data_IF_906473805338
#
_entry.id   IF_906473805338
#
_cell.length_a   1.000
_cell.length_b   1.000
_cell.length_c   1.000
_cell.angle_alpha   90.00
_cell.angle_beta   90.00
_cell.angle_gamma   90.00
#
_symmetry.space_group_name_H-M   'P 1'
#
loop_
_entity.id
_entity.type
_entity.pdbx_description
1 polymer ?
#
# COMPACT_ATOMS: atom_id res chain seq x y z
N UNK A 1 48.76 -0.42 35.32
CA UNK A 1 47.89 0.09 34.27
C UNK A 1 46.43 -0.83 34.08
N UNK A 2 45.30 -0.41 34.35
CA UNK A 2 44.32 -0.95 33.34
C UNK A 2 43.18 0.16 32.82
N UNK A 3 43.37 -0.89 31.49
CA UNK A 3 42.73 -0.21 30.07
C UNK A 3 41.04 -0.33 30.36
N UNK A 4 40.49 0.32 30.59
CA UNK A 4 39.49 0.52 30.35
C UNK A 4 38.46 0.52 28.92
N UNK A 5 38.15 -0.67 28.16
CA UNK A 5 37.41 -0.72 27.10
C UNK A 5 36.08 -0.41 27.35
N UNK A 6 36.04 1.31 26.57
CA UNK A 6 34.72 1.55 26.42
C UNK A 6 33.75 0.90 25.02
N UNK A 7 33.28 -0.38 25.28
CA UNK A 7 32.15 -0.40 24.32
C UNK A 7 31.71 0.44 23.39
N UNK A 8 31.73 1.26 22.41
CA UNK A 8 30.77 2.21 22.05
C UNK A 8 29.98 1.26 21.14
N UNK A 9 28.60 0.82 22.13
CA UNK A 9 27.76 0.29 20.95
C UNK A 9 26.43 1.21 20.28
N UNK A 10 26.93 1.65 18.92
CA UNK A 10 26.63 2.21 17.96
C UNK A 10 25.20 1.68 17.61
N UNK A 11 24.38 2.02 18.41
CA UNK A 11 23.00 1.36 17.75
C UNK A 11 22.63 2.19 16.63
N UNK A 12 22.38 1.55 15.67
CA UNK A 12 21.97 1.68 14.51
C UNK A 12 20.41 1.72 13.98
N UNK A 13 19.78 2.99 14.29
CA UNK A 13 18.29 2.94 13.94
C UNK A 13 17.99 2.91 12.76
N UNK A 14 18.06 1.71 12.33
CA UNK A 14 17.25 1.13 10.93
C UNK A 14 15.92 1.69 11.08
N UNK A 15 15.85 3.26 9.60
CA UNK A 15 14.52 3.50 9.61
C UNK A 15 13.73 2.75 8.72
N UNK A 16 12.93 1.95 9.37
CA UNK A 16 12.05 1.49 9.07
C UNK A 16 11.08 1.97 8.91
N UNK A 17 10.90 3.16 7.09
CA UNK A 17 9.59 3.69 6.64
C UNK A 17 8.34 2.71 6.87
N UNK A 18 7.78 2.51 8.09
CA UNK A 18 6.79 2.23 8.38
C UNK A 18 5.68 1.77 7.11
N UNK A 19 5.24 0.68 6.87
CA UNK A 19 3.73 0.43 5.95
C UNK A 19 2.94 1.25 6.43
N UNK A 20 2.31 2.40 5.05
CA UNK A 20 1.74 2.86 5.87
C UNK A 20 -0.17 2.43 4.92
N UNK A 21 -0.53 1.66 5.79
CA UNK A 21 -1.98 0.75 5.33
C UNK A 21 -2.86 1.82 4.90
N UNK A 22 -3.18 2.78 5.56
CA UNK A 22 -4.65 3.67 4.76
C UNK A 22 -3.68 4.52 3.73
N UNK A 23 -2.57 5.44 3.72
CA UNK A 23 -2.42 5.28 2.00
C UNK A 23 -2.61 4.64 1.23
N UNK A 24 -1.97 3.41 1.05
CA UNK A 24 -2.41 2.23 0.34
C UNK A 24 -3.73 1.94 -0.04
N UNK A 25 -4.79 2.24 0.97
CA UNK A 25 -5.88 1.24 0.83
C UNK A 25 -6.47 2.96 -0.19
N UNK A 26 -6.12 4.20 0.30
CA UNK A 26 -7.28 4.96 -0.38
C UNK A 26 -6.43 5.15 -1.82
N UNK A 27 -4.93 4.21 -2.20
CA UNK A 27 -4.22 4.49 -3.52
C UNK A 27 -5.13 3.20 -4.38
N UNK A 28 -5.70 2.44 -3.46
CA UNK A 28 -5.76 1.32 -3.92
C UNK A 28 -8.01 1.45 -4.78
N UNK A 29 -8.39 2.31 -3.55
CA UNK A 29 -10.09 2.66 -3.86
C UNK A 29 -9.63 3.49 -5.33
N UNK A 30 -9.04 5.21 -5.51
CA UNK A 30 -8.86 5.81 -6.71
C UNK A 30 -8.82 4.99 -8.00
N UNK A 31 -8.03 3.82 -7.38
CA UNK A 31 -7.19 2.74 -9.12
C UNK A 31 -8.53 1.89 -9.51
N UNK A 32 -9.27 1.14 -8.11
CA UNK A 32 -10.51 0.45 -8.38
C UNK A 32 -11.38 0.80 -9.15
N UNK A 33 -12.04 1.89 -8.71
CA UNK A 33 -12.72 3.16 -9.00
C UNK A 33 -12.71 3.28 -10.72
N UNK A 34 -11.35 3.77 -10.83
CA UNK A 34 -10.78 4.27 -12.55
C UNK A 34 -10.07 2.84 -13.39
N UNK A 35 -10.30 1.76 -13.03
CA UNK A 35 -10.39 0.23 -12.85
C UNK A 35 -11.87 0.03 -13.75
N UNK A 36 -12.68 0.26 -12.66
CA UNK A 36 -14.39 -0.71 -12.83
C UNK A 36 -15.15 0.56 -13.80
N UNK A 37 -14.80 2.01 -13.55
CA UNK A 37 -15.35 2.15 -15.31
C UNK A 37 -14.73 3.02 -16.29
N UNK A 38 -13.46 2.29 -16.76
CA UNK A 38 -12.67 2.49 -17.59
C UNK A 38 -12.36 3.94 -18.26
N UNK A 39 -13.05 4.86 -17.28
CA UNK A 39 -12.81 6.46 -16.98
C UNK A 39 -11.94 7.02 -15.80
N UNK A 40 -11.40 8.07 -16.42
CA UNK A 40 -10.80 8.67 -15.15
C UNK A 40 -11.76 9.44 -14.00
N UNK A 41 -11.58 10.43 -13.08
CA UNK A 41 -12.36 10.59 -12.32
C UNK A 41 -13.20 12.09 -13.08
N UNK A 42 -12.11 12.59 -13.68
CA UNK A 42 -13.10 13.95 -14.70
C UNK A 42 -13.45 13.50 -15.64
N UNK A 43 -14.00 12.29 -15.61
CA UNK A 43 -14.38 11.52 -17.03
C UNK A 43 -14.24 11.72 -18.46
N UNK A 44 -13.13 11.47 -18.34
CA UNK A 44 -12.07 10.94 -19.57
C UNK A 44 -12.01 9.46 -20.03
N UNK A 45 -12.44 9.67 -21.01
CA UNK A 45 -12.29 8.07 -21.37
C UNK A 45 -10.53 7.38 -21.16
N UNK A 46 -10.36 6.04 -20.96
CA UNK A 46 -9.22 5.42 -20.80
C UNK A 46 -8.81 4.77 -22.64
N UNK A 47 -7.84 4.67 -22.44
CA UNK A 47 -7.37 3.90 -24.05
C UNK A 47 -7.02 2.08 -23.04
N UNK A 48 -7.55 1.22 -23.50
CA UNK A 48 -6.57 0.26 -23.09
C UNK A 48 -5.60 -0.17 -22.81
N UNK A 49 -4.23 0.64 -22.83
CA UNK A 49 -3.11 0.63 -22.56
C UNK A 49 -3.05 1.19 -21.13
N UNK A 50 -4.13 2.42 -21.09
CA UNK A 50 -4.02 3.17 -19.54
C UNK A 50 -4.89 2.52 -18.84
N UNK A 51 -5.89 1.85 -19.32
CA UNK A 51 -6.91 0.81 -18.19
C UNK A 51 -6.19 -0.46 -17.98
N UNK A 52 -5.60 -0.78 -18.78
CA UNK A 52 -4.23 -2.25 -18.30
C UNK A 52 -3.49 -1.76 -17.12
N UNK A 53 -3.45 -0.80 -17.36
CA UNK A 53 -2.07 -0.17 -16.22
C UNK A 53 -2.65 0.03 -15.01
N UNK A 54 -3.95 0.90 -14.89
CA UNK A 54 -4.74 1.08 -13.93
C UNK A 54 -5.14 -0.18 -13.07
N UNK A 55 -5.66 -0.89 -13.52
CA UNK A 55 -6.16 -1.98 -13.35
C UNK A 55 -4.82 -3.16 -12.34
N UNK A 56 -3.45 -3.11 -13.06
CA UNK A 56 -2.19 -3.78 -12.97
C UNK A 56 -1.96 -3.04 -11.61
N UNK A 57 -1.83 -1.80 -11.47
CA UNK A 57 -1.79 -1.00 -10.26
C UNK A 57 -2.75 -1.47 -9.36
N UNK A 58 -4.17 -1.60 -9.12
CA UNK A 58 -5.34 -2.09 -8.13
C UNK A 58 -4.28 -3.43 -7.61
N UNK A 59 -4.17 -4.35 -8.55
CA UNK A 59 -3.88 -5.61 -8.16
C UNK A 59 -2.74 -5.18 -7.46
N UNK A 60 -1.41 -4.40 -7.63
CA UNK A 60 -0.08 -4.47 -7.01
C UNK A 60 -0.81 -3.86 -5.60
N UNK A 61 -1.64 -2.96 -5.27
CA UNK A 61 -1.91 -1.72 -3.87
C UNK A 61 -2.97 -3.27 -3.10
N UNK A 62 -3.49 -4.06 -4.00
CA UNK A 62 -3.89 -5.43 -3.15
C UNK A 62 -3.04 -6.27 -2.58
N UNK A 63 -2.32 -6.45 -3.51
CA UNK A 63 -1.13 -7.63 -2.84
C UNK A 63 -0.42 -7.33 -1.61
N UNK A 64 -0.03 -5.55 -1.63
CA UNK A 64 0.83 -5.02 -0.64
C UNK A 64 -0.05 -4.74 0.42
N UNK A 65 -1.71 -4.52 0.58
CA UNK A 65 -2.07 -4.58 1.43
C UNK A 65 -2.54 -5.88 2.49
N UNK A 66 -2.66 -6.99 1.58
CA UNK A 66 -3.04 -8.45 1.99
C UNK A 66 -1.58 -9.05 2.65
N UNK A 67 -0.15 -8.38 2.04
CA UNK A 67 1.36 -8.52 2.64
C UNK A 67 1.38 -8.38 3.93
N UNK A 68 0.84 -6.99 4.07
CA UNK A 68 0.46 -6.70 5.19
C UNK A 68 -0.65 -6.37 6.57
N UNK A 69 -0.88 -7.72 6.42
CA UNK A 69 -2.67 -8.13 6.83
C UNK A 69 -3.53 -7.29 6.69
N UNK A 70 -3.93 -6.87 5.82
CA UNK A 70 -5.32 -6.02 5.25
C UNK A 70 -6.12 -6.99 4.36
N UNK A 71 -7.24 -6.80 5.39
CA UNK A 71 -8.54 -8.10 4.44
C UNK A 71 -9.58 -7.14 3.87
N UNK A 72 -10.03 -6.94 2.90
CA UNK A 72 -11.20 -6.55 2.04
C UNK A 72 -12.04 -6.95 2.33
N UNK A 73 -13.15 -5.97 3.12
CA UNK A 73 -14.07 -6.09 3.41
C UNK A 73 -15.33 -5.94 2.28
N UNK A 74 -15.81 -6.78 1.79
CA UNK A 74 -17.25 -6.80 0.69
C UNK A 74 -18.27 -5.88 0.63
N UNK A 75 -18.58 -5.80 2.19
CA UNK A 75 -20.15 -4.97 2.30
C UNK A 75 -19.44 -3.46 2.51
N UNK A 76 -18.64 -3.59 2.88
CA UNK A 76 -18.17 -1.53 3.11
C UNK A 76 -17.29 -1.08 2.11
N UNK A 77 -17.06 -2.40 0.90
CA UNK A 77 -16.33 -1.74 0.23
C UNK A 77 -14.88 -1.27 0.12
N UNK A 78 -14.14 -1.64 1.04
CA UNK A 78 -13.01 -0.71 2.32
C UNK A 78 -11.96 -1.86 2.41
N UNK A 79 -10.90 -1.81 2.66
CA UNK A 79 -9.38 -2.53 3.54
C UNK A 79 -9.29 -1.86 4.82
N UNK A 80 -9.70 -2.88 5.73
CA UNK A 80 -9.52 -2.93 7.29
C UNK A 80 -8.25 -4.15 7.62
N UNK A 81 -7.69 -3.37 8.67
CA UNK A 81 -6.93 -4.92 8.73
C UNK A 81 -7.82 -6.44 9.74
N UNK A 82 -7.45 -7.13 9.28
CA UNK A 82 -7.87 -8.60 9.39
C UNK A 82 -8.30 -8.43 10.83
N UNK A 83 -9.65 -8.60 11.07
CA UNK A 83 -9.98 -9.20 12.04
C UNK A 83 -9.37 -10.19 12.66
N UNK A 84 -8.57 -10.56 14.07
CA UNK A 84 -8.36 -11.89 14.66
C UNK A 84 -9.22 -13.22 14.78
#
# INVERSE_FOLDING_TARGET
MRALLVASLSVWSLNSFAFDGPKVAKEFDAAFDTCRMVQTRDGRDLSKPEWDRICAKRDRLAASLKAHHYCWNNSEYEWALCKK
#
